data_IF_824310909682
#
_entry.id   IF_824310909682
#
_cell.length_a   1.000
_cell.length_b   1.000
_cell.length_c   1.000
_cell.angle_alpha   90.00
_cell.angle_beta   90.00
_cell.angle_gamma   90.00
#
_symmetry.space_group_name_H-M   'P 1'
#
loop_
_entity.id
_entity.type
_entity.pdbx_description
1 polymer ?
#
# COMPACT_ATOMS: atom_id res chain seq x y z
N UNK A 1 58.40 9.96 -40.60
CA UNK A 1 57.46 9.04 -40.54
C UNK A 1 56.88 8.62 -39.10
N UNK A 2 55.65 9.37 -38.54
CA UNK A 2 55.03 9.48 -36.77
C UNK A 2 54.20 8.92 -36.62
N UNK A 3 53.93 7.54 -35.88
CA UNK A 3 53.04 7.44 -35.10
C UNK A 3 52.73 7.86 -34.24
N UNK A 4 51.41 8.89 -34.33
CA UNK A 4 50.82 9.53 -33.47
C UNK A 4 49.48 8.48 -32.56
N UNK A 5 49.36 8.43 -31.21
CA UNK A 5 47.50 8.82 -30.96
C UNK A 5 47.44 7.85 -30.21
N UNK A 6 47.63 7.98 -28.51
CA UNK A 6 46.91 7.45 -27.70
C UNK A 6 45.47 7.83 -27.50
N UNK A 7 44.18 7.32 -28.15
CA UNK A 7 43.09 7.04 -27.37
C UNK A 7 42.47 6.48 -26.23
N UNK A 8 42.52 6.37 -25.01
CA UNK A 8 41.80 5.81 -23.96
C UNK A 8 40.33 6.18 -23.97
N UNK A 9 39.57 5.61 -24.47
CA UNK A 9 38.36 5.33 -24.23
C UNK A 9 37.97 4.25 -22.94
N UNK A 10 38.29 4.84 -21.94
CA UNK A 10 37.23 4.36 -20.72
C UNK A 10 35.72 4.45 -20.71
N UNK A 11 35.30 3.50 -21.20
CA UNK A 11 33.91 3.71 -21.03
C UNK A 11 33.13 3.68 -19.53
N UNK A 12 31.58 3.67 -19.39
CA UNK A 12 30.83 3.70 -18.37
C UNK A 12 31.12 4.29 -16.98
N UNK A 13 29.87 5.63 -16.77
CA UNK A 13 29.60 5.45 -15.43
C UNK A 13 27.80 5.61 -16.01
N UNK A 14 27.26 4.59 -15.82
CA UNK A 14 26.01 4.42 -15.69
C UNK A 14 26.08 4.86 -13.64
N UNK A 15 24.71 5.68 -13.92
CA UNK A 15 24.94 6.07 -12.08
C UNK A 15 23.34 5.04 -11.72
N UNK A 16 24.20 3.95 -11.26
CA UNK A 16 23.68 2.89 -10.59
C UNK A 16 22.58 3.81 -9.39
N UNK A 17 21.36 3.44 -9.48
CA UNK A 17 20.42 3.98 -8.55
C UNK A 17 20.71 3.96 -7.00
N UNK A 18 21.42 4.53 -6.50
CA UNK A 18 22.48 3.82 -5.00
C UNK A 18 20.85 3.75 -4.12
N UNK A 19 21.07 2.76 -3.62
CA UNK A 19 20.07 2.35 -2.54
C UNK A 19 20.28 3.64 -1.77
N UNK A 20 19.16 4.63 -1.90
CA UNK A 20 19.09 5.47 -1.00
C UNK A 20 18.21 6.02 0.39
N UNK A 21 18.74 5.75 1.07
CA UNK A 21 18.37 5.98 2.88
C UNK A 21 17.83 7.36 2.86
N UNK A 22 16.53 7.82 2.99
CA UNK A 22 15.84 8.53 3.06
C UNK A 22 16.70 9.32 4.02
N UNK A 23 16.50 11.01 3.88
CA UNK A 23 17.11 11.85 4.76
C UNK A 23 16.22 11.78 6.08
N UNK A 24 17.36 12.17 6.77
CA UNK A 24 16.47 11.90 8.78
C UNK A 24 15.51 12.91 8.74
N UNK A 25 15.49 14.21 8.17
CA UNK A 25 14.61 15.09 8.25
C UNK A 25 13.62 14.48 8.16
N UNK A 26 13.07 14.28 6.64
CA UNK A 26 12.23 13.10 6.00
C UNK A 26 11.42 12.25 6.60
N UNK A 27 12.42 11.21 7.45
CA UNK A 27 12.21 10.27 7.97
C UNK A 27 11.46 10.74 9.45
N UNK A 28 11.62 12.14 10.09
CA UNK A 28 10.85 12.38 10.91
C UNK A 28 9.52 12.89 10.71
N UNK A 29 9.29 12.93 9.46
CA UNK A 29 8.04 13.65 9.29
C UNK A 29 6.91 12.14 9.12
N UNK A 30 7.15 11.27 9.44
CA UNK A 30 6.80 9.59 9.26
C UNK A 30 5.97 9.58 10.46
N UNK A 31 4.61 9.16 9.99
CA UNK A 31 3.51 8.50 11.66
C UNK A 31 4.27 7.38 12.88
N UNK A 32 4.51 7.23 13.78
CA UNK A 32 4.00 6.42 14.27
C UNK A 32 5.49 5.31 14.15
N UNK A 33 6.72 5.72 14.40
CA UNK A 33 7.83 4.97 14.48
C UNK A 33 8.61 4.96 13.62
N UNK A 34 10.25 4.69 13.04
CA UNK A 34 11.05 4.92 12.03
C UNK A 34 10.22 4.16 10.85
N UNK A 35 10.59 5.16 9.51
CA UNK A 35 10.59 4.12 8.66
C UNK A 35 11.07 3.17 8.10
N UNK A 36 10.33 1.71 7.98
CA UNK A 36 11.12 0.38 7.73
C UNK A 36 11.67 0.03 6.08
N UNK A 37 10.73 0.82 5.41
CA UNK A 37 11.37 0.70 4.05
C UNK A 37 11.03 1.95 3.40
N UNK A 38 11.86 2.37 2.20
CA UNK A 38 11.23 3.34 1.89
C UNK A 38 11.67 3.52 0.00
N UNK A 39 10.92 4.43 -0.60
CA UNK A 39 10.81 4.15 -2.51
C UNK A 39 11.01 5.76 -2.85
N UNK A 40 11.99 6.19 -3.39
CA UNK A 40 11.77 7.91 -4.12
C UNK A 40 11.15 7.56 -5.65
N UNK A 41 10.38 8.05 -5.70
CA UNK A 41 9.37 8.61 -6.80
C UNK A 41 9.89 9.36 -7.88
N UNK A 42 9.13 8.99 -9.22
CA UNK A 42 10.11 9.88 -10.39
C UNK A 42 9.15 11.36 -9.75
N UNK A 43 8.52 11.93 -9.52
CA UNK A 43 8.48 13.20 -8.77
C UNK A 43 8.94 13.84 -7.68
N UNK A 44 10.16 12.96 -6.98
CA UNK A 44 10.97 13.29 -6.36
C UNK A 44 10.49 13.13 -4.68
N UNK A 45 9.33 12.32 -4.31
CA UNK A 45 8.97 12.15 -3.15
C UNK A 45 9.19 10.90 -2.75
N UNK A 46 9.21 10.90 -1.31
CA UNK A 46 9.28 9.49 -0.85
C UNK A 46 7.69 8.55 -0.53
N UNK A 47 7.79 7.40 -1.15
CA UNK A 47 6.76 6.84 -0.78
C UNK A 47 7.53 5.65 0.75
N UNK A 48 6.75 5.58 1.38
CA UNK A 48 7.54 5.40 3.19
C UNK A 48 6.22 4.21 3.44
N UNK A 49 7.43 2.62 3.84
CA UNK A 49 5.89 1.88 4.91
C UNK A 49 6.56 1.58 5.75
N UNK A 50 6.07 1.68 7.22
CA UNK A 50 6.22 1.54 8.74
C UNK A 50 5.19 0.09 9.25
N UNK A 51 4.59 0.28 10.40
CA UNK A 51 3.73 -0.41 11.19
C UNK A 51 2.60 0.10 10.91
N UNK A 52 2.61 1.41 10.82
CA UNK A 52 1.12 2.32 10.93
C UNK A 52 0.69 2.01 9.11
N UNK A 53 1.26 2.08 8.39
CA UNK A 53 0.40 2.49 7.22
C UNK A 53 1.83 2.67 6.03
N UNK A 54 1.59 3.56 4.81
CA UNK A 54 2.07 4.04 3.74
C UNK A 54 1.79 5.12 3.64
N UNK A 55 2.98 6.30 3.65
CA UNK A 55 2.93 7.50 3.97
C UNK A 55 3.58 8.23 2.56
N UNK A 56 3.29 9.14 1.92
CA UNK A 56 4.03 9.68 1.15
C UNK A 56 4.62 11.25 1.48
N UNK A 57 5.90 11.50 1.68
CA UNK A 57 6.68 12.27 2.00
C UNK A 57 7.33 13.28 0.82
N UNK A 58 6.81 14.42 0.53
CA UNK A 58 7.38 15.25 0.05
C UNK A 58 8.61 16.19 1.00
N UNK A 59 8.06 17.66 1.03
CA UNK A 59 8.76 18.58 1.34
C UNK A 59 8.00 18.73 3.16
N UNK A 60 6.86 18.15 3.05
CA UNK A 60 5.86 17.69 4.12
C UNK A 60 5.68 16.30 4.12
N UNK A 61 4.77 15.45 4.97
CA UNK A 61 4.14 14.47 4.99
C UNK A 61 2.73 15.09 4.16
N UNK A 62 2.64 14.89 2.98
CA UNK A 62 1.45 15.02 2.47
C UNK A 62 0.15 14.12 2.10
N UNK A 63 0.57 12.60 2.54
CA UNK A 63 -0.58 11.51 2.78
C UNK A 63 -0.21 10.65 3.78
N UNK A 64 -1.07 9.88 4.52
CA UNK A 64 -0.84 8.78 5.48
C UNK A 64 -2.17 7.86 5.49
N UNK A 65 -1.66 6.81 4.68
CA UNK A 65 -2.57 5.91 4.73
C UNK A 65 -2.02 4.26 5.82
N UNK A 66 -3.29 4.30 6.28
CA UNK A 66 -3.17 2.81 7.25
C UNK A 66 -3.38 1.53 6.37
N UNK A 67 -2.75 0.45 6.91
CA UNK A 67 -2.96 -1.00 6.56
C UNK A 67 -4.70 -1.35 5.46
N UNK A 68 -5.37 -0.55 6.70
CA UNK A 68 -6.15 -1.57 6.97
C UNK A 68 -7.41 -0.62 5.71
N UNK A 69 -7.24 0.32 5.29
CA UNK A 69 -7.78 1.03 4.05
C UNK A 69 -6.91 0.45 2.55
N UNK A 70 -6.58 -0.31 2.46
CA UNK A 70 -5.51 -0.80 1.52
C UNK A 70 -5.91 -2.10 1.15
N UNK A 71 -6.44 -2.20 -0.15
CA UNK A 71 -7.06 -3.53 -0.50
C UNK A 71 -6.07 -4.32 -1.07
N UNK A 72 -5.19 -3.84 -1.82
CA UNK A 72 -4.03 -4.55 -2.67
C UNK A 72 -3.13 -3.25 -3.00
N UNK A 73 -2.07 -3.91 -3.00
CA UNK A 73 -0.33 -3.14 -3.60
C UNK A 73 0.40 -4.34 -4.68
N UNK A 74 0.62 -3.47 -5.98
CA UNK A 74 1.40 -4.18 -6.78
C UNK A 74 2.35 -3.38 -7.27
N UNK A 75 3.46 -4.04 -7.79
CA UNK A 75 4.17 -3.28 -8.25
C UNK A 75 4.73 -3.40 -9.62
N UNK A 76 4.56 -3.02 -11.26
CA UNK A 76 4.90 -3.57 -12.19
C UNK A 76 6.35 -2.88 -12.90
N UNK A 77 7.01 -4.02 -12.91
CA UNK A 77 8.48 -3.84 -13.13
C UNK A 77 9.12 -3.26 -14.46
N UNK A 78 8.22 -3.39 -15.44
CA UNK A 78 8.61 -2.97 -16.74
C UNK A 78 8.05 -1.34 -16.84
N UNK A 79 6.91 -1.12 -16.07
CA UNK A 79 6.92 0.94 -15.92
C UNK A 79 7.29 1.18 -14.60
N UNK A 80 7.80 0.34 -13.79
CA UNK A 80 8.30 0.83 -12.23
C UNK A 80 6.78 1.49 -11.69
N UNK A 81 6.04 0.93 -12.09
CA UNK A 81 4.78 1.73 -11.47
C UNK A 81 4.10 0.84 -9.95
N UNK A 82 4.12 1.69 -9.31
CA UNK A 82 3.35 1.10 -7.76
C UNK A 82 1.95 1.71 -7.57
N UNK A 83 1.01 0.64 -8.00
CA UNK A 83 -0.41 0.46 -7.32
C UNK A 83 -1.09 -0.14 -6.36
N UNK A 84 -1.96 1.00 -5.76
CA UNK A 84 -2.39 0.86 -4.21
C UNK A 84 -4.59 0.72 -5.08
N UNK A 85 -4.65 -0.38 -4.74
CA UNK A 85 -6.32 0.03 -4.31
C UNK A 85 -6.65 -0.10 -3.26
N UNK A 86 -7.97 0.30 -2.86
CA UNK A 86 -8.59 1.03 -1.65
C UNK A 86 -9.40 -0.22 -1.59
N UNK A 87 -9.89 -0.17 -0.15
CA UNK A 87 -10.84 -0.92 0.14
C UNK A 87 -12.60 -0.53 -0.21
N UNK A 88 -12.49 0.56 -0.20
CA UNK A 88 -13.60 1.65 -0.84
C UNK A 88 -13.51 1.89 -2.59
N UNK A 89 -14.47 0.75 -2.63
CA UNK A 89 -14.03 0.82 -4.28
C UNK A 89 -14.53 1.92 -5.42
N UNK A 90 -15.21 2.81 -4.79
CA UNK A 90 -15.54 3.81 -5.17
C UNK A 90 -14.72 4.70 -5.69
N UNK A 91 -13.26 4.81 -4.65
CA UNK A 91 -12.01 5.43 -4.76
C UNK A 91 -11.11 4.92 -5.82
N UNK A 92 -10.85 5.57 -6.85
CA UNK A 92 -10.26 5.15 -7.81
C UNK A 92 -8.54 4.67 -7.21
N UNK A 93 -7.64 3.90 -7.61
CA UNK A 93 -6.47 3.48 -7.50
C UNK A 93 -5.51 4.27 -7.52
N UNK A 94 -4.73 4.59 -6.93
CA UNK A 94 -3.45 5.28 -6.76
C UNK A 94 -2.18 4.58 -7.32
N UNK A 95 -1.80 5.47 -8.76
CA UNK A 95 0.00 5.11 -9.09
C UNK A 95 0.78 5.88 -8.82
N UNK A 96 1.78 5.04 -8.79
CA UNK A 96 3.31 6.04 -8.47
C UNK A 96 4.49 5.62 -9.36
N UNK A 97 5.04 6.31 -9.71
CA UNK A 97 6.19 5.77 -10.69
C UNK A 97 7.22 6.00 -9.58
N UNK A 98 8.10 4.63 -9.56
CA UNK A 98 9.16 4.77 -8.77
C UNK A 98 10.37 4.93 -9.60
N UNK A 99 11.36 5.70 -9.00
CA UNK A 99 12.69 5.41 -9.69
C UNK A 99 13.53 4.00 -9.50
N UNK A 100 13.16 3.47 -8.67
CA UNK A 100 13.94 1.95 -8.65
C UNK A 100 13.14 1.26 -9.71
N UNK A 101 14.08 0.14 -10.21
CA UNK A 101 13.52 -0.91 -11.05
C UNK A 101 12.99 -2.06 -10.15
N UNK A 102 13.43 -2.48 -8.91
CA UNK A 102 13.92 -3.53 -8.60
C UNK A 102 13.45 -3.37 -7.01
N UNK A 103 12.40 -2.67 -6.42
CA UNK A 103 11.55 -2.48 -5.26
C UNK A 103 11.24 -3.77 -4.48
N UNK A 104 12.04 -4.84 -4.40
CA UNK A 104 11.85 -5.99 -3.76
C UNK A 104 11.66 -6.29 -2.24
N UNK A 105 12.50 -5.66 -1.40
CA UNK A 105 12.72 -5.32 -0.10
C UNK A 105 10.94 -4.96 0.15
N UNK A 106 10.78 -3.45 -0.22
CA UNK A 106 9.76 -2.32 -0.18
C UNK A 106 8.93 -3.09 -0.32
N UNK A 107 8.21 -4.13 -1.25
CA UNK A 107 7.42 -4.68 -1.66
C UNK A 107 7.23 -5.95 -0.96
N UNK A 108 8.16 -6.76 -0.50
CA UNK A 108 8.08 -7.57 0.90
C UNK A 108 7.49 -6.78 2.01
N UNK A 109 8.13 -6.46 2.51
CA UNK A 109 8.23 -5.91 3.89
C UNK A 109 6.39 -4.68 3.68
N UNK A 110 6.15 -4.11 2.65
CA UNK A 110 4.47 -3.71 2.93
C UNK A 110 3.59 -4.66 2.68
N UNK A 111 3.91 -5.70 2.05
CA UNK A 111 2.74 -6.62 1.83
C UNK A 111 2.78 -7.95 3.00
N UNK A 112 4.18 -8.07 3.45
CA UNK A 112 3.95 -8.67 5.15
C UNK A 112 2.97 -7.92 5.91
N UNK A 113 3.05 -6.25 6.42
CA UNK A 113 2.05 -5.46 7.15
C UNK A 113 0.73 -5.25 6.41
N UNK A 114 0.29 -5.25 4.98
CA UNK A 114 -0.68 -5.64 4.32
C UNK A 114 -1.51 -6.90 4.80
N UNK A 115 -0.43 -8.09 4.56
CA UNK A 115 -1.10 -9.06 5.52
C UNK A 115 -1.35 -9.40 7.04
N UNK A 116 -0.68 -8.89 7.50
CA UNK A 116 -1.00 -8.74 8.84
C UNK A 116 -1.97 -7.99 9.36
N UNK A 117 -2.31 -6.82 8.38
CA UNK A 117 -3.55 -6.50 8.93
C UNK A 117 -5.11 -7.18 8.56
N UNK A 118 -4.52 -7.93 8.04
CA UNK A 118 -5.98 -8.71 7.40
C UNK A 118 -6.14 -10.18 8.37
N UNK A 119 -7.38 -9.91 8.99
CA UNK A 119 -7.71 -11.14 10.14
C UNK A 119 -9.03 -11.96 9.69
N UNK A 120 -9.85 -11.56 9.05
CA UNK A 120 -10.77 -12.35 8.68
C UNK A 120 -11.18 -11.86 7.21
N UNK A 121 -11.66 -12.87 6.27
CA UNK A 121 -12.32 -12.84 4.83
C UNK A 121 -13.83 -13.43 5.10
N UNK A 122 -14.97 -13.18 5.14
CA UNK A 122 -16.23 -13.81 4.69
C UNK A 122 -17.01 -13.34 3.47
N UNK A 123 -17.38 -14.34 2.66
CA UNK A 123 -18.33 -14.33 1.46
C UNK A 123 -19.99 -14.48 1.74
N UNK A 124 -20.87 -13.85 1.52
CA UNK A 124 -22.05 -14.27 1.34
C UNK A 124 -22.95 -13.94 0.21
N UNK A 125 -22.82 -15.35 -0.25
CA UNK A 125 -24.11 -14.90 -1.35
C UNK A 125 -25.54 -14.02 -1.91
N UNK A 126 -25.44 -13.33 -2.28
CA UNK A 126 -27.09 -12.59 -2.40
C UNK A 126 -27.66 -12.17 -3.87
N UNK A 127 -28.65 -11.93 -4.06
CA UNK A 127 -28.93 -11.93 -5.33
C UNK A 127 -28.08 -10.89 -6.68
N UNK A 128 -27.88 -11.60 -6.95
CA UNK A 128 -26.72 -10.73 -8.49
C UNK A 128 -25.76 -11.05 -8.37
N UNK A 129 -24.87 -11.60 -7.12
CA UNK A 129 -23.77 -11.66 -6.79
C UNK A 129 -23.27 -12.04 -5.42
N UNK A 130 -22.43 -11.12 -5.04
CA UNK A 130 -22.05 -11.50 -3.51
C UNK A 130 -21.77 -10.04 -2.68
N UNK A 131 -21.56 -10.41 -1.71
CA UNK A 131 -21.00 -9.43 -0.38
C UNK A 131 -19.58 -10.22 -0.18
N UNK A 132 -18.50 -9.49 0.52
CA UNK A 132 -17.30 -9.77 0.96
C UNK A 132 -17.09 -8.49 2.12
N UNK A 133 -17.00 -9.44 3.05
CA UNK A 133 -16.84 -8.72 4.68
C UNK A 133 -15.29 -8.88 4.85
N UNK A 134 -14.58 -8.22 4.81
CA UNK A 134 -13.10 -8.34 5.36
C UNK A 134 -13.43 -7.62 6.81
N UNK A 135 -12.31 -8.21 7.68
CA UNK A 135 -12.17 -7.79 9.58
C UNK A 135 -10.64 -7.62 9.13
N UNK A 136 -10.23 -5.96 9.90
CA UNK A 136 -8.91 -5.92 9.56
C UNK A 136 -8.30 -5.24 10.57
N UNK A 137 -7.25 -5.13 11.00
CA UNK A 137 -6.66 -4.79 12.22
C UNK A 137 -5.85 -3.72 12.21
N UNK A 138 -5.66 -2.52 12.98
CA UNK A 138 -4.55 -1.56 13.12
C UNK A 138 -3.43 -1.84 13.50
N UNK A 139 -2.06 -1.35 13.75
CA UNK A 139 -1.16 -0.95 14.99
C UNK A 139 -1.69 -1.09 16.36
N UNK A 140 -2.60 -0.56 16.50
CA UNK A 140 -3.24 -0.51 17.82
C UNK A 140 -4.14 -1.99 18.28
N UNK A 141 -4.07 -2.14 17.36
CA UNK A 141 -5.30 -3.79 17.19
C UNK A 141 -7.14 -3.60 17.44
N UNK A 142 -7.01 -2.25 17.32
CA UNK A 142 -8.57 -1.83 16.53
C UNK A 142 -9.29 -2.80 15.55
N UNK A 143 -9.97 -2.94 15.47
CA UNK A 143 -10.71 -3.70 14.45
C UNK A 143 -11.78 -2.86 13.75
N UNK A 144 -11.54 -3.20 12.27
CA UNK A 144 -12.24 -2.50 11.40
C UNK A 144 -12.85 -3.55 10.67
N UNK A 145 -14.25 -3.60 10.01
CA UNK A 145 -15.07 -4.23 9.01
C UNK A 145 -15.26 -3.20 8.03
N UNK A 146 -15.14 -3.72 6.98
CA UNK A 146 -15.31 -3.85 5.21
C UNK A 146 -16.27 -4.42 4.46
N UNK A 147 -17.37 -4.12 4.54
CA UNK A 147 -18.00 -4.94 3.36
C UNK A 147 -17.75 -4.04 2.25
N UNK A 148 -17.83 -4.83 0.87
CA UNK A 148 -17.90 -4.78 -0.34
C UNK A 148 -18.68 -5.42 -1.20
N UNK A 149 -19.25 -5.30 -2.55
CA UNK A 149 -19.89 -6.01 -3.41
C UNK A 149 -19.26 -6.85 -4.68
N UNK A 150 -19.26 -7.69 -4.65
CA UNK A 150 -18.50 -8.31 -5.93
C UNK A 150 -18.84 -7.28 -7.61
N UNK A 151 -19.69 -6.83 -7.68
CA UNK A 151 -19.88 -5.93 -8.68
C UNK A 151 -20.45 -4.02 -8.30
N UNK A 152 -20.47 -3.57 -8.85
CA UNK A 152 -21.55 -1.67 -8.59
C UNK A 152 -22.90 -2.27 -8.90
N UNK A 153 -22.99 -3.18 -10.13
CA UNK A 153 -24.22 -4.11 -10.27
C UNK A 153 -25.38 -4.24 -9.52
N UNK A 154 -24.60 -5.65 -8.08
CA UNK A 154 -24.63 -6.02 -6.92
C UNK A 154 -25.61 -5.25 -6.01
N UNK A 155 -26.88 -4.91 -6.01
CA UNK A 155 -27.65 -4.40 -4.98
C UNK A 155 -27.86 -4.76 -4.28
N UNK A 156 -27.90 -4.08 -2.73
CA UNK A 156 -28.23 -5.15 -1.20
C UNK A 156 -29.07 -4.72 -0.61
N UNK A 157 -30.22 -5.00 0.18
CA UNK A 157 -30.60 -4.09 0.81
C UNK A 157 -29.86 -4.09 2.22
N UNK A 158 -30.04 -2.76 2.88
CA UNK A 158 -29.61 -2.36 3.99
C UNK A 158 -29.65 -3.64 4.97
N UNK A 159 -30.86 -3.82 5.59
CA UNK A 159 -31.11 -4.92 6.20
C UNK A 159 -30.27 -5.89 6.25
N UNK A 160 -29.81 -6.53 5.22
CA UNK A 160 -28.92 -7.58 4.54
C UNK A 160 -27.73 -7.47 4.98
N UNK A 161 -27.21 -5.65 5.32
CA UNK A 161 -25.72 -5.40 5.03
C UNK A 161 -25.49 -5.35 6.49
N UNK A 162 -26.97 -5.15 7.24
CA UNK A 162 -26.70 -4.80 8.90
C UNK A 162 -26.32 -6.33 9.44
N UNK A 163 -26.99 -7.02 8.86
CA UNK A 163 -27.58 -8.83 9.05
C UNK A 163 -26.29 -9.50 9.07
N UNK A 164 -25.07 -9.13 7.78
CA UNK A 164 -23.85 -9.38 7.31
C UNK A 164 -22.81 -8.88 8.33
N UNK A 165 -22.65 -7.26 8.71
CA UNK A 165 -22.13 -6.76 9.71
C UNK A 165 -22.06 -7.22 11.42
N UNK A 166 -23.53 -7.44 11.76
CA UNK A 166 -23.53 -7.96 12.96
C UNK A 166 -23.02 -9.34 13.20
N UNK A 167 -23.06 -10.41 11.50
CA UNK A 167 -22.35 -11.60 12.26
C UNK A 167 -20.83 -11.55 12.29
N UNK A 168 -20.37 -10.42 11.50
CA UNK A 168 -18.84 -10.02 11.47
C UNK A 168 -18.48 -9.33 12.77
N UNK A 169 -19.06 -8.45 13.05
CA UNK A 169 -18.86 -8.11 14.78
C UNK A 169 -18.77 -9.45 15.78
N UNK A 170 -20.11 -10.66 15.48
CA UNK A 170 -20.00 -11.39 16.50
C UNK A 170 -18.63 -12.27 16.43
N UNK A 171 -17.92 -12.65 15.39
CA UNK A 171 -17.08 -13.47 14.87
C UNK A 171 -15.67 -12.52 15.12
N UNK A 172 -15.61 -11.41 15.02
CA UNK A 172 -14.71 -10.47 15.75
C UNK A 172 -14.32 -10.65 17.13
N UNK A 173 -15.68 -10.94 17.90
CA UNK A 173 -15.60 -10.53 19.28
C UNK A 173 -15.86 -8.99 19.68
N UNK A 174 -16.22 -8.76 18.43
CA UNK A 174 -16.45 -6.76 18.69
C UNK A 174 -17.76 -6.76 19.21
N UNK A 175 -17.76 -5.98 20.47
CA UNK A 175 -19.13 -5.65 21.06
C UNK A 175 -19.56 -4.31 21.03
N UNK A 176 -20.50 -3.54 20.38
CA UNK A 176 -21.02 -2.28 20.85
C UNK A 176 -20.74 -1.96 22.10
N UNK A 177 -20.09 -0.75 21.76
CA UNK A 177 -20.54 0.35 22.80
C UNK A 177 -21.34 0.64 23.49
N UNK A 178 -22.24 0.40 24.50
CA UNK A 178 -23.30 0.47 25.46
C UNK A 178 -23.34 1.97 25.63
#
# INVERSE_FOLDING_TARGET
MGWFGRSSSKNVAGSEPKNSQMPAALAALVPEGQAQSAQTTAAGKWVVVNSAGVHLVGEVLEESVPWYMIERMTFAGKQRELKLWWTNRSVEPVALQLLDRDPREFMDTAQDHLEHSLVMVRQRQVEGGSITGTIRRDEAGELFIVISTSSEKVRVEDSVLDDFERELRDLAGIQDAE
#
